data_IF_210488963764
#
_entry.id   IF_210488963764
#
_cell.length_a   1.000
_cell.length_b   1.000
_cell.length_c   1.000
_cell.angle_alpha   90.00
_cell.angle_beta   90.00
_cell.angle_gamma   90.00
#
_symmetry.space_group_name_H-M   'P 1'
#
loop_
_entity.id
_entity.type
_entity.pdbx_description
1 polymer ?
#
# COMPACT_ATOMS: atom_id res chain seq x y z
N UNK A 1 9.05 43.91 -30.41
CA UNK A 1 10.23 43.86 -28.99
C UNK A 1 9.85 42.67 -28.43
N UNK A 2 10.97 42.15 -27.92
CA UNK A 2 11.33 41.08 -27.00
C UNK A 2 10.70 41.88 -25.79
N UNK A 3 9.88 41.18 -25.09
CA UNK A 3 9.50 41.04 -23.47
C UNK A 3 10.35 40.54 -22.79
N UNK A 4 11.58 40.91 -22.06
CA UNK A 4 12.51 39.89 -21.20
C UNK A 4 11.43 39.33 -19.96
N UNK A 5 11.79 37.78 -20.18
CA UNK A 5 11.11 37.29 -18.82
C UNK A 5 11.63 37.97 -17.26
N UNK A 6 10.90 38.42 -16.14
CA UNK A 6 11.10 39.38 -15.26
C UNK A 6 11.33 37.90 -14.48
N UNK A 7 12.81 37.90 -14.14
CA UNK A 7 13.75 37.11 -13.14
C UNK A 7 13.78 37.63 -11.49
N UNK A 8 12.40 36.91 -10.95
CA UNK A 8 11.59 37.27 -9.76
C UNK A 8 12.67 35.84 -9.32
N UNK A 9 13.97 36.18 -8.23
CA UNK A 9 14.68 35.29 -7.28
C UNK A 9 13.46 34.70 -6.38
N UNK A 10 13.04 33.37 -6.82
CA UNK A 10 12.17 33.21 -5.14
C UNK A 10 12.81 33.10 -3.29
N UNK A 11 12.49 33.97 -3.30
CA UNK A 11 13.26 34.17 -1.84
C UNK A 11 14.08 32.94 -0.78
N UNK A 12 14.66 32.25 -1.04
CA UNK A 12 15.34 31.42 -0.13
C UNK A 12 14.82 30.99 1.35
N UNK A 13 13.88 29.96 1.40
CA UNK A 13 13.48 29.54 2.14
C UNK A 13 14.47 29.13 3.55
N UNK A 14 14.54 29.30 4.72
CA UNK A 14 15.52 28.53 5.53
C UNK A 14 15.56 26.99 5.60
N UNK A 15 16.98 27.01 5.88
CA UNK A 15 17.12 25.62 5.72
C UNK A 15 16.48 24.43 6.15
N UNK A 16 15.77 24.51 7.80
CA UNK A 16 15.03 24.09 8.25
C UNK A 16 13.66 23.71 7.91
N UNK A 17 13.10 25.09 7.20
CA UNK A 17 12.28 25.02 6.73
C UNK A 17 11.89 24.37 5.18
N UNK A 18 12.87 24.41 4.65
CA UNK A 18 13.47 23.39 3.47
C UNK A 18 13.37 21.87 3.74
N UNK A 19 14.21 21.46 4.67
CA UNK A 19 13.88 20.19 5.04
C UNK A 19 12.42 19.58 6.01
N UNK A 20 11.99 20.44 6.84
CA UNK A 20 10.36 20.42 7.05
C UNK A 20 8.99 20.29 5.99
N UNK A 21 9.68 21.12 4.77
CA UNK A 21 9.07 21.67 3.61
C UNK A 21 9.46 19.89 2.56
N UNK A 22 10.43 19.35 2.44
CA UNK A 22 10.52 18.08 1.93
C UNK A 22 10.32 16.86 2.35
N UNK A 23 10.74 17.16 3.88
CA UNK A 23 9.21 16.02 4.89
C UNK A 23 7.87 15.81 4.82
N UNK A 24 7.20 17.14 4.25
CA UNK A 24 6.02 17.53 4.19
C UNK A 24 5.86 17.18 2.64
N UNK A 25 6.67 17.33 1.76
CA UNK A 25 6.54 16.77 0.03
C UNK A 25 7.05 15.77 0.18
N UNK A 26 7.20 14.46 0.40
CA UNK A 26 7.00 13.25 0.28
C UNK A 26 5.68 12.56 -0.95
N UNK A 27 6.52 13.15 -1.86
CA UNK A 27 5.62 12.78 -2.75
C UNK A 27 4.71 11.36 -3.00
N UNK A 28 3.64 11.16 -2.59
CA UNK A 28 2.82 10.09 -2.38
C UNK A 28 2.95 8.77 -3.51
N UNK A 29 3.82 7.77 -3.69
CA UNK A 29 4.03 6.83 -4.47
C UNK A 29 2.64 6.45 -5.06
N UNK A 30 2.54 6.32 -6.74
CA UNK A 30 1.38 5.79 -7.09
C UNK A 30 0.95 4.30 -6.85
N UNK A 31 1.86 3.84 -6.21
CA UNK A 31 1.16 2.49 -5.94
C UNK A 31 2.00 1.76 -4.76
N UNK A 32 1.20 0.65 -4.07
CA UNK A 32 1.63 -0.22 -2.43
C UNK A 32 1.86 -1.47 -2.73
N UNK A 33 2.52 -1.77 -1.70
CA UNK A 33 1.86 -3.18 -1.44
C UNK A 33 1.32 -3.36 -0.09
N UNK A 34 -0.18 -3.95 -0.04
CA UNK A 34 -0.59 -4.33 0.74
C UNK A 34 -0.14 -5.47 1.67
N UNK A 35 0.37 -5.80 2.65
CA UNK A 35 0.74 -6.69 3.97
C UNK A 35 -0.41 -7.18 4.56
N UNK A 36 -1.06 -8.38 4.62
CA UNK A 36 -2.09 -8.68 5.14
C UNK A 36 -2.06 -9.98 6.06
N UNK A 37 -1.87 -10.58 7.06
CA UNK A 37 -1.76 -12.09 7.74
C UNK A 37 -3.52 -12.13 7.62
N UNK A 38 -3.66 -13.71 7.48
CA UNK A 38 -4.30 -14.24 7.62
C UNK A 38 -4.47 -16.06 8.43
N UNK A 39 -5.43 -16.30 9.28
CA UNK A 39 -5.47 -17.39 10.01
C UNK A 39 -5.47 -19.09 8.74
N UNK A 40 -5.48 -18.45 7.92
CA UNK A 40 -5.68 -19.72 7.30
C UNK A 40 -5.86 -19.37 5.52
N UNK A 41 -5.11 -20.27 4.50
CA UNK A 41 -4.47 -20.27 3.72
C UNK A 41 -6.59 -20.04 2.61
N UNK A 42 -7.38 -20.60 2.66
CA UNK A 42 -8.46 -20.60 2.38
C UNK A 42 -9.19 -19.07 2.59
N UNK A 43 -8.83 -18.37 3.20
CA UNK A 43 -9.54 -17.01 3.82
C UNK A 43 -8.39 -15.64 3.18
N UNK A 44 -7.15 -16.26 3.09
CA UNK A 44 -6.30 -15.40 2.14
C UNK A 44 -6.58 -15.29 0.32
N UNK A 45 -7.27 -16.96 0.01
CA UNK A 45 -7.69 -16.64 -1.30
C UNK A 45 -8.84 -16.06 -1.70
N UNK A 46 -10.09 -16.45 -0.64
CA UNK A 46 -11.15 -16.05 -0.61
C UNK A 46 -11.21 -13.95 -0.95
N UNK A 47 -10.04 -13.11 0.43
CA UNK A 47 -9.66 -11.81 0.04
C UNK A 47 -9.25 -11.53 -1.03
N UNK A 48 -8.25 -12.08 -1.87
CA UNK A 48 -7.53 -12.12 -2.48
C UNK A 48 -8.62 -11.99 -3.94
N UNK A 49 -9.47 -13.07 -3.85
CA UNK A 49 -10.02 -13.00 -4.85
C UNK A 49 -11.30 -11.58 -5.03
N UNK A 50 -11.72 -11.26 -3.80
CA UNK A 50 -12.93 -10.06 -3.60
C UNK A 50 -12.11 -8.53 -3.93
N UNK A 51 -10.85 -8.79 -3.41
CA UNK A 51 -10.28 -7.75 -3.80
C UNK A 51 -10.08 -7.25 -5.62
N UNK A 52 -9.43 -8.21 -6.08
CA UNK A 52 -9.48 -8.34 -7.45
C UNK A 52 -10.78 -8.40 -8.60
N UNK A 53 -11.43 -9.01 -8.16
CA UNK A 53 -13.15 -8.91 -8.73
C UNK A 53 -13.45 -7.36 -8.60
N UNK A 54 -13.20 -6.45 -7.53
CA UNK A 54 -13.54 -5.31 -7.49
C UNK A 54 -12.04 -4.42 -8.12
N UNK A 55 -11.09 -5.09 -8.97
CA UNK A 55 -10.28 -4.34 -9.20
C UNK A 55 -9.55 -3.13 -8.26
N UNK A 56 -9.33 -3.22 -7.30
CA UNK A 56 -9.02 -2.75 -6.02
C UNK A 56 -7.29 -3.03 -5.83
N UNK A 57 -7.00 -4.32 -6.68
CA UNK A 57 -5.82 -4.62 -6.60
C UNK A 57 -5.45 -5.43 -7.38
N UNK A 58 -4.24 -5.06 -8.60
CA UNK A 58 -3.76 -6.19 -9.91
C UNK A 58 -3.46 -7.35 -9.38
N UNK A 59 -2.48 -7.23 -8.39
CA UNK A 59 -2.15 -9.12 -8.07
C UNK A 59 -1.97 -9.14 -6.65
N UNK A 60 -2.37 -10.44 -6.44
CA UNK A 60 -2.38 -11.23 -4.93
C UNK A 60 -0.93 -12.16 -4.62
N UNK A 61 -0.09 -11.82 -4.18
CA UNK A 61 0.88 -13.37 -3.75
C UNK A 61 0.47 -13.38 -2.24
N UNK A 62 -0.20 -15.36 -2.47
CA UNK A 62 -0.14 -15.89 -0.87
C UNK A 62 1.12 -16.55 -0.51
N UNK A 63 1.47 -16.50 0.16
CA UNK A 63 2.54 -17.53 0.81
C UNK A 63 2.15 -17.94 2.10
N UNK A 64 2.11 -19.22 2.30
CA UNK A 64 1.48 -20.13 3.08
C UNK A 64 2.37 -20.52 4.17
N UNK A 65 2.42 -20.82 5.49
CA UNK A 65 2.72 -21.42 6.29
C UNK A 65 3.34 -20.46 6.98
N UNK A 66 3.25 -19.28 7.18
CA UNK A 66 4.11 -18.10 8.04
C UNK A 66 4.29 -18.89 9.86
N UNK A 67 4.70 -18.15 10.45
CA UNK A 67 4.76 -18.24 12.21
C UNK A 67 4.64 -16.44 12.36
N UNK A 68 3.98 -16.32 12.89
CA UNK A 68 3.33 -15.14 13.52
C UNK A 68 3.96 -15.22 15.58
N UNK A 69 4.97 -14.24 15.50
CA UNK A 69 4.72 -14.34 17.30
C UNK A 69 4.87 -13.15 17.59
N UNK A 70 3.95 -12.94 18.88
CA UNK A 70 3.44 -11.53 19.12
C UNK A 70 3.08 -11.62 20.51
N UNK A 71 2.89 -10.34 21.28
CA UNK A 71 2.34 -10.85 22.86
C UNK A 71 0.75 -10.80 23.07
N UNK A 72 0.03 -10.91 23.49
CA UNK A 72 -1.03 -10.74 23.97
C UNK A 72 -1.58 -11.27 25.16
N UNK A 73 -2.40 -10.74 26.22
CA UNK A 73 -2.34 -10.54 27.24
C UNK A 73 -1.51 -10.68 28.53
N UNK A 74 -0.11 -10.21 28.01
CA UNK A 74 0.99 -10.51 28.42
C UNK A 74 1.07 -12.00 28.97
N UNK A 75 1.01 -12.68 27.47
CA UNK A 75 1.64 -13.86 27.06
C UNK A 75 2.30 -14.06 25.72
N UNK A 76 3.27 -14.45 25.53
CA UNK A 76 3.77 -14.50 24.31
C UNK A 76 3.13 -15.37 23.38
N UNK A 77 2.35 -15.50 22.24
CA UNK A 77 1.54 -16.02 21.36
C UNK A 77 2.68 -16.36 20.29
N UNK A 78 2.13 -17.49 19.51
CA UNK A 78 2.75 -18.14 18.25
C UNK A 78 1.48 -18.90 18.06
N UNK A 79 1.34 -18.64 16.41
CA UNK A 79 0.35 -18.50 15.23
C UNK A 79 0.54 -19.09 13.90
N UNK A 80 0.35 -19.95 13.57
CA UNK A 80 0.38 -20.37 11.89
C UNK A 80 -0.48 -19.50 11.39
N UNK A 81 0.09 -18.97 10.06
CA UNK A 81 -0.80 -18.10 9.22
C UNK A 81 -0.09 -18.09 7.78
N UNK A 82 -1.19 -17.26 6.87
CA UNK A 82 -0.22 -17.18 5.77
C UNK A 82 -0.57 -15.68 5.96
N UNK A 83 0.52 -15.17 4.58
CA UNK A 83 0.28 -13.86 4.37
C UNK A 83 0.13 -13.62 2.99
N UNK A 84 -0.52 -13.01 2.35
CA UNK A 84 -1.46 -12.27 1.71
C UNK A 84 -0.70 -10.63 1.23
N UNK A 85 0.28 -10.88 0.17
CA UNK A 85 0.14 -9.40 -0.50
C UNK A 85 0.16 -8.58 -1.49
N UNK A 86 -0.90 -7.83 -1.55
CA UNK A 86 -1.20 -7.29 -2.24
C UNK A 86 -0.86 -5.85 -3.09
N UNK A 87 -1.01 -6.04 -4.78
CA UNK A 87 -0.03 -4.28 -5.37
C UNK A 87 -1.66 -3.79 -5.45
N UNK A 88 -1.49 -2.72 -5.87
CA UNK A 88 -2.78 -1.71 -5.88
C UNK A 88 -2.64 -0.50 -6.01
N UNK A 89 -2.51 0.69 -6.33
CA UNK A 89 -2.84 1.91 -6.21
C UNK A 89 -2.80 2.59 -5.07
N UNK A 90 -1.89 3.46 -4.87
CA UNK A 90 -1.76 3.99 -2.83
C UNK A 90 -3.19 4.34 -2.59
N UNK A 91 -3.64 5.33 -3.59
CA UNK A 91 -5.08 5.07 -3.17
C UNK A 91 -5.93 4.82 -2.58
N UNK A 92 -6.23 3.44 -3.11
CA UNK A 92 -7.29 2.50 -2.59
C UNK A 92 -7.24 1.72 -1.56
N UNK A 93 -6.39 1.67 -0.82
CA UNK A 93 -5.73 1.33 0.46
C UNK A 93 -7.02 1.62 1.41
N UNK A 94 -8.00 2.58 1.73
CA UNK A 94 -8.77 2.61 2.24
C UNK A 94 -10.06 1.51 1.78
N UNK A 95 -10.33 1.50 0.88
CA UNK A 95 -11.17 0.38 0.19
C UNK A 95 -10.98 -0.93 0.00
N UNK A 96 -9.08 -1.31 -0.13
CA UNK A 96 -8.80 -2.64 0.48
C UNK A 96 -8.97 -3.01 1.60
N UNK A 97 -9.12 -2.01 2.87
CA UNK A 97 -9.03 -2.15 4.55
C UNK A 97 -10.48 -2.74 4.81
N UNK A 98 -11.18 -1.54 4.38
CA UNK A 98 -12.90 -2.51 4.74
C UNK A 98 -13.08 -3.40 4.13
N UNK A 99 -12.86 -3.42 3.18
CA UNK A 99 -13.07 -5.05 2.22
C UNK A 99 -12.85 -5.96 3.04
N UNK A 100 -10.79 -5.79 3.36
CA UNK A 100 -10.41 -7.07 4.47
C UNK A 100 -11.29 -7.17 5.40
N UNK A 101 -11.18 -5.93 6.62
CA UNK A 101 -12.08 -6.21 7.57
C UNK A 101 -13.49 -6.83 7.47
N UNK A 102 -14.22 -6.37 6.77
CA UNK A 102 -15.42 -6.52 6.38
C UNK A 102 -15.43 -8.27 6.59
N UNK A 103 -14.46 -9.13 5.45
CA UNK A 103 -14.10 -10.28 5.47
C UNK A 103 -13.58 -11.27 6.39
N UNK A 104 -12.11 -10.77 7.17
CA UNK A 104 -11.20 -11.24 7.66
C UNK A 104 -11.73 -11.69 9.26
N UNK A 105 -11.69 -12.94 9.62
CA UNK A 105 -12.09 -13.24 10.76
C UNK A 105 -11.39 -13.04 12.09
N UNK A 106 -10.32 -12.27 12.22
CA UNK A 106 -9.94 -11.25 13.18
C UNK A 106 -10.61 -9.83 13.32
N UNK A 107 -10.60 -9.70 14.67
CA UNK A 107 -11.20 -8.55 15.04
C UNK A 107 -10.50 -6.97 14.43
N UNK A 108 -9.01 -7.29 14.64
CA UNK A 108 -7.91 -6.06 14.13
C UNK A 108 -6.83 -7.33 13.16
N UNK A 109 -7.39 -7.46 12.13
CA UNK A 109 -6.37 -7.69 10.97
C UNK A 109 -4.86 -7.46 11.45
N UNK A 110 -4.05 -7.40 11.05
CA UNK A 110 -2.59 -7.01 10.14
C UNK A 110 -3.17 -6.76 9.31
N UNK A 111 -3.25 -5.37 8.52
CA UNK A 111 -3.33 -4.70 7.33
C UNK A 111 -2.38 -3.28 7.39
N UNK A 112 -1.44 -3.64 7.11
CA UNK A 112 -0.50 -2.50 6.62
C UNK A 112 -0.36 -2.15 5.46
N UNK A 113 0.26 -0.78 4.33
CA UNK A 113 0.43 -0.43 3.42
C UNK A 113 2.50 -0.11 3.41
N UNK A 114 2.65 -0.81 2.55
CA UNK A 114 4.11 -0.29 2.65
C UNK A 114 4.25 0.39 0.75
N UNK A 115 4.99 1.30 0.80
CA UNK A 115 5.19 2.12 -0.45
C UNK A 115 5.70 2.02 -1.86
N UNK A 116 5.18 1.42 -2.70
CA UNK A 116 6.74 1.16 -3.95
C UNK A 116 7.16 1.76 -4.45
N UNK A 117 8.18 2.35 -4.47
CA UNK A 117 8.91 3.95 -5.01
C UNK A 117 10.06 3.59 -6.42
N UNK A 118 10.22 1.95 -6.25
CA UNK A 118 10.77 1.58 -8.27
C UNK A 118 10.18 0.38 -8.16
N UNK A 119 10.30 -0.07 -9.37
CA UNK A 119 10.00 -0.89 -10.23
C UNK A 119 10.11 -0.95 -11.73
N UNK A 120 9.61 -2.23 -12.40
CA UNK A 120 9.51 -1.60 -13.97
C UNK A 120 8.75 -1.03 -14.41
N UNK A 121 8.36 -0.24 -14.74
CA UNK A 121 7.43 1.15 -15.41
C UNK A 121 6.35 0.08 -16.27
N UNK A 122 6.76 -0.72 -16.80
CA UNK A 122 5.74 -1.47 -17.76
C UNK A 122 4.41 -2.48 -16.89
N UNK A 123 5.10 -2.89 -15.55
CA UNK A 123 4.29 -3.79 -14.40
C UNK A 123 3.98 -2.18 -13.59
N UNK A 124 3.99 -1.56 -13.31
CA UNK A 124 3.27 -0.27 -12.93
C UNK A 124 2.28 0.23 -14.03
N UNK A 125 2.48 0.25 -15.24
CA UNK A 125 1.05 0.76 -16.15
C UNK A 125 0.17 -0.27 -16.35
N UNK A 126 0.54 -1.79 -15.70
CA UNK A 126 0.00 -2.80 -15.63
C UNK A 126 -1.03 -2.61 -14.27
N UNK A 127 -1.02 -2.47 -13.51
CA UNK A 127 -1.36 -2.32 -12.03
C UNK A 127 -2.34 -1.22 -12.58
N UNK A 128 -1.48 -0.23 -12.86
CA UNK A 128 -2.85 0.78 -13.01
C UNK A 128 -3.89 0.78 -14.09
N UNK A 129 -3.38 -0.22 -15.17
CA UNK A 129 -4.52 -0.41 -16.37
C UNK A 129 -5.75 -1.76 -15.04
N UNK A 130 -5.45 -2.57 -15.05
CA UNK A 130 -5.98 -3.43 -14.42
C UNK A 130 -6.44 -3.19 -13.13
N UNK A 131 -6.61 -1.93 -12.64
CA UNK A 131 -7.14 -1.27 -11.60
C UNK A 131 -8.00 0.12 -11.54
N UNK A 132 -7.95 0.18 -12.90
CA UNK A 132 -8.61 1.73 -13.84
C UNK A 132 -8.39 2.39 -12.99
N UNK A 133 -6.75 2.99 -12.61
CA UNK A 133 -6.21 4.14 -11.73
C UNK A 133 -5.21 4.80 -13.19
N UNK A 134 -5.58 6.06 -12.82
CA UNK A 134 -4.84 7.07 -13.56
C UNK A 134 -3.53 7.31 -13.40
N UNK A 135 -2.75 6.61 -14.08
CA UNK A 135 -0.93 7.33 -13.87
C UNK A 135 -0.71 7.37 -15.22
#
# INVERSE_FOLDING_TARGET
>A
MLVKPLNLSQPTLPSSLQETLNFAIVETPDFALIYITCPKEEEAVRIARLVLERRLAACANIVPRIRSLYWWEGQLQEEGECLLLLKAPYSYYEEVEKLVRTHHPYQVPAIVRLPLTAGLEEYFRWIATETSFDY
#
